data_IF_405226233928
#
_entry.id   IF_405226233928
#
_cell.length_a   1.000
_cell.length_b   1.000
_cell.length_c   1.000
_cell.angle_alpha   90.00
_cell.angle_beta   90.00
_cell.angle_gamma   90.00
#
_symmetry.space_group_name_H-M   'P 1'
#
loop_
_entity.id
_entity.type
_entity.pdbx_description
1 polymer ?
#
# COMPACT_ATOMS: atom_id res chain seq x y z
N UNK A 1 -14.49 26.76 -29.14
CA UNK A 1 -14.12 26.13 -27.85
C UNK A 1 -14.80 25.44 -26.92
N UNK A 2 -15.44 24.88 -27.09
CA UNK A 2 -16.59 24.63 -25.77
C UNK A 2 -16.04 23.81 -24.91
N UNK A 3 -15.76 24.97 -23.37
CA UNK A 3 -15.78 24.49 -22.12
C UNK A 3 -16.37 22.71 -22.03
N UNK A 4 -15.39 22.15 -21.21
CA UNK A 4 -15.92 21.21 -20.65
C UNK A 4 -17.28 21.26 -19.58
N UNK A 5 -18.07 20.00 -19.79
CA UNK A 5 -19.55 20.47 -18.58
C UNK A 5 -18.46 19.58 -17.41
N UNK A 6 -18.69 20.39 -16.07
CA UNK A 6 -18.55 19.74 -15.22
C UNK A 6 -19.79 18.95 -14.38
N UNK A 7 -20.12 17.96 -14.89
CA UNK A 7 -20.84 16.93 -14.16
C UNK A 7 -20.36 17.10 -12.43
N UNK A 8 -21.70 17.64 -11.59
CA UNK A 8 -21.22 17.68 -10.58
C UNK A 8 -21.86 15.79 -9.73
N UNK A 9 -20.98 15.20 -9.54
CA UNK A 9 -21.06 13.59 -8.78
C UNK A 9 -21.89 13.56 -7.80
N UNK A 10 -23.07 13.03 -7.77
CA UNK A 10 -23.61 12.45 -6.78
C UNK A 10 -22.63 11.58 -5.84
N UNK A 11 -22.58 11.94 -4.09
CA UNK A 11 -22.37 11.16 -3.11
C UNK A 11 -22.23 9.79 -3.10
N UNK A 12 -23.22 9.34 -4.00
CA UNK A 12 -23.10 7.79 -4.03
C UNK A 12 -22.08 7.16 -5.38
N UNK A 13 -22.07 8.08 -6.42
CA UNK A 13 -21.26 8.06 -7.31
C UNK A 13 -19.68 7.82 -6.67
N UNK A 14 -19.42 9.17 -6.37
CA UNK A 14 -17.92 8.88 -5.70
C UNK A 14 -17.10 8.14 -4.88
N UNK A 15 -18.65 7.14 -3.99
CA UNK A 15 -18.27 5.91 -3.45
C UNK A 15 -18.04 4.54 -4.47
N UNK A 16 -18.33 4.24 -5.25
CA UNK A 16 -18.33 3.31 -6.51
C UNK A 16 -17.17 3.70 -7.35
N UNK A 17 -16.42 4.80 -7.37
CA UNK A 17 -15.11 5.36 -7.81
C UNK A 17 -14.06 4.97 -7.00
N UNK A 18 -14.22 4.93 -5.99
CA UNK A 18 -13.16 5.04 -4.62
C UNK A 18 -13.10 3.47 -4.31
N UNK A 19 -13.82 2.45 -5.08
CA UNK A 19 -13.45 1.43 -5.02
C UNK A 19 -12.01 0.79 -5.70
N UNK A 20 -11.76 1.84 -6.61
CA UNK A 20 -10.46 1.39 -7.46
C UNK A 20 -9.07 1.15 -6.74
N UNK A 21 -9.26 0.31 -6.00
CA UNK A 21 -7.57 0.79 -5.03
C UNK A 21 -6.69 0.13 -5.89
N UNK A 22 -5.94 1.12 -6.50
CA UNK A 22 -4.76 1.62 -7.06
C UNK A 22 -3.89 0.25 -7.20
N UNK A 23 -4.05 -0.91 -8.33
CA UNK A 23 -3.45 -1.95 -8.09
C UNK A 23 -1.82 -2.16 -8.89
N UNK A 24 -1.05 -0.93 -8.45
CA UNK A 24 -0.39 -1.05 -8.98
C UNK A 24 0.63 -2.24 -8.18
N UNK A 25 1.56 -3.45 -8.74
CA UNK A 25 2.42 -3.94 -8.21
C UNK A 25 3.49 -3.05 -8.21
N UNK A 26 4.03 -3.61 -6.79
CA UNK A 26 5.66 -2.36 -6.88
C UNK A 26 6.92 -2.92 -8.58
N UNK A 27 7.13 -1.69 -8.58
CA UNK A 27 8.27 -1.98 -9.56
C UNK A 27 9.10 -0.85 -9.27
N UNK A 28 10.68 -1.39 -9.85
CA UNK A 28 11.79 -0.21 -9.88
C UNK A 28 11.36 0.82 -10.19
N UNK A 29 11.87 1.80 -9.81
CA UNK A 29 11.29 3.50 -10.40
C UNK A 29 12.71 3.42 -11.76
N UNK A 30 13.89 2.85 -11.41
CA UNK A 30 15.05 2.84 -12.21
C UNK A 30 14.72 1.82 -13.34
N UNK A 31 14.21 0.54 -13.76
CA UNK A 31 14.40 -0.32 -15.18
C UNK A 31 12.79 -0.72 -15.00
N UNK A 32 12.12 -0.65 -14.36
CA UNK A 32 10.86 -1.31 -14.68
C UNK A 32 10.61 -2.59 -13.79
N UNK A 33 11.31 -3.04 -13.73
CA UNK A 33 11.51 -4.69 -12.97
C UNK A 33 10.07 -4.44 -11.86
N UNK A 34 10.04 -6.16 -12.09
CA UNK A 34 8.45 -6.52 -10.88
C UNK A 34 9.33 -7.55 -10.16
N UNK A 35 10.50 -7.07 -9.97
CA UNK A 35 11.45 -7.91 -9.04
C UNK A 35 11.74 -7.24 -7.87
N UNK A 36 10.95 -6.67 -6.97
CA UNK A 36 11.14 -5.96 -5.89
C UNK A 36 10.67 -6.91 -4.59
N UNK A 37 10.94 -5.97 -3.85
CA UNK A 37 10.53 -7.16 -2.22
C UNK A 37 10.61 -5.97 -1.29
N UNK A 38 9.56 -5.99 -0.30
CA UNK A 38 9.75 -5.21 1.17
C UNK A 38 10.22 -5.39 1.70
N UNK A 39 11.45 -4.73 2.51
CA UNK A 39 12.33 -4.62 3.55
C UNK A 39 11.85 -3.76 4.93
N UNK A 40 11.98 -4.30 5.86
CA UNK A 40 11.75 -3.14 7.23
C UNK A 40 12.70 -3.55 8.38
N UNK A 41 12.84 -2.61 9.16
CA UNK A 41 13.61 -2.33 10.32
C UNK A 41 13.51 -3.40 11.20
N UNK A 42 14.29 -3.78 11.83
CA UNK A 42 13.81 -4.82 13.10
C UNK A 42 14.92 -5.03 14.35
N UNK A 43 15.09 -4.07 15.38
CA UNK A 43 15.83 -3.87 16.41
C UNK A 43 17.79 -3.39 15.81
N UNK A 44 16.82 -2.68 15.08
CA UNK A 44 17.85 -1.28 14.87
C UNK A 44 18.64 -1.71 13.44
N UNK A 45 18.11 -3.07 12.53
CA UNK A 45 19.20 -3.53 11.25
C UNK A 45 18.09 -3.66 10.38
N UNK A 46 18.14 -3.71 9.13
CA UNK A 46 16.94 -3.73 7.75
C UNK A 46 16.85 -5.24 7.88
N UNK A 47 15.91 -5.71 7.20
CA UNK A 47 15.84 -7.21 6.60
C UNK A 47 14.49 -7.06 6.30
N UNK A 48 14.90 -8.25 5.04
CA UNK A 48 14.00 -8.39 4.10
C UNK A 48 12.58 -9.47 4.98
N UNK A 49 11.00 -8.91 4.17
CA UNK A 49 9.99 -9.05 4.72
C UNK A 49 9.39 -10.25 3.91
N UNK A 50 9.80 -10.28 3.53
CA UNK A 50 9.59 -11.69 2.77
C UNK A 50 10.35 -13.37 3.27
N UNK A 51 11.40 -13.15 3.83
CA UNK A 51 12.34 -13.39 4.59
C UNK A 51 11.04 -14.41 6.46
N UNK A 52 10.27 -13.35 6.73
CA UNK A 52 10.17 -13.45 8.21
C UNK A 52 8.80 -14.20 7.71
N UNK A 53 9.27 -15.31 9.14
CA UNK A 53 8.14 -16.20 9.52
C UNK A 53 6.66 -15.67 9.71
N UNK A 54 5.71 -15.87 10.26
CA UNK A 54 4.47 -16.25 10.43
C UNK A 54 4.26 -14.95 11.56
N UNK A 55 4.90 -15.30 12.67
CA UNK A 55 4.63 -13.91 13.64
C UNK A 55 5.17 -13.00 13.39
N UNK A 56 6.38 -12.77 13.14
CA UNK A 56 6.55 -11.44 12.26
C UNK A 56 6.31 -10.85 11.52
N UNK A 57 5.40 -11.54 10.22
CA UNK A 57 4.28 -10.89 9.97
C UNK A 57 2.96 -10.53 10.56
N UNK A 58 2.99 -10.91 11.39
CA UNK A 58 1.58 -9.94 12.09
C UNK A 58 2.14 -9.57 12.86
N UNK A 59 3.02 -8.96 13.44
CA UNK A 59 3.68 -8.16 14.66
C UNK A 59 4.04 -7.04 13.37
N UNK A 60 4.56 -7.01 11.63
CA UNK A 60 4.25 -6.39 11.23
C UNK A 60 3.30 -5.82 11.24
N UNK A 61 1.96 -6.49 11.15
CA UNK A 61 0.68 -5.81 10.29
C UNK A 61 -0.08 -4.97 12.13
N UNK A 62 0.42 -5.38 12.73
CA UNK A 62 0.34 -4.72 14.25
C UNK A 62 0.61 -3.69 14.34
N UNK A 63 2.11 -3.51 13.77
CA UNK A 63 2.97 -1.81 14.09
C UNK A 63 2.02 -0.50 13.54
N UNK A 64 1.27 -1.27 12.14
CA UNK A 64 0.34 -0.36 11.78
C UNK A 64 -1.04 0.66 12.58
N UNK A 65 -1.27 -0.32 13.07
CA UNK A 65 -2.70 -0.27 14.42
C UNK A 65 -1.86 0.39 15.53
N UNK A 66 -0.79 0.90 15.87
CA UNK A 66 -0.46 0.99 17.44
C UNK A 66 -0.62 -0.03 18.64
N UNK A 67 -1.17 -0.91 18.51
CA UNK A 67 -1.61 -1.64 19.21
C UNK A 67 -0.45 -3.20 19.87
N UNK A 68 0.71 -2.13 20.69
CA UNK A 68 1.75 -2.68 21.15
C UNK A 68 0.92 -2.96 22.52
N UNK A 69 0.39 -4.35 22.63
CA UNK A 69 -0.36 -4.80 23.87
C UNK A 69 0.84 -5.67 25.08
N UNK A 70 1.09 -5.37 25.94
CA UNK A 70 1.84 -6.52 26.61
C UNK A 70 1.10 -7.87 27.38
#
# INVERSE_FOLDING_TARGET
>A
METPNLKILTREEVHELSHQSDSSSPTCAFCGSDNVYGISRVVGYYSPINNWNLSKQAELEARQKGDYRL
#
